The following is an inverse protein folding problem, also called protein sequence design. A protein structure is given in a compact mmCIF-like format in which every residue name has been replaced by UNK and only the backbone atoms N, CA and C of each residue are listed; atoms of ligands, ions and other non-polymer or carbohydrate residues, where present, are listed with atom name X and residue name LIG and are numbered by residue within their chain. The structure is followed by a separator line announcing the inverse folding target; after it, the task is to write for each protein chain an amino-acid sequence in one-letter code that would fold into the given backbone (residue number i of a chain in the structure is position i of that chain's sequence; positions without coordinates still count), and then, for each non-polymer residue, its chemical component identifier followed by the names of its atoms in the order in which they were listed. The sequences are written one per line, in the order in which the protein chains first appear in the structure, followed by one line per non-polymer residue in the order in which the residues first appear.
data_IF_976520852568
#
_entry.id   IF_976520852568
#
_cell.length_a   1.000
_cell.length_b   1.000
_cell.length_c   1.000
_cell.angle_alpha   90.00
_cell.angle_beta   90.00
_cell.angle_gamma   90.00
#
_symmetry.space_group_name_H-M   'P 1'
#
loop_
_entity.id
_entity.type
_entity.pdbx_description
1 polymer ?
#
# COMPACT_ATOMS: atom_id res chain seq x y z
N UNK A 1 4.89 36.55 3.89
CA UNK A 1 5.69 35.83 4.30
C UNK A 1 6.45 35.26 5.78
N UNK A 2 6.78 36.29 6.53
CA UNK A 2 6.56 35.75 7.62
C UNK A 2 6.11 34.56 8.54
N UNK A 3 4.30 34.82 8.74
CA UNK A 3 3.25 33.27 8.85
C UNK A 3 3.67 32.58 8.34
N UNK A 4 3.84 32.64 7.57
CA UNK A 4 3.90 31.36 6.36
C UNK A 4 5.02 30.40 6.73
N UNK A 5 6.29 31.07 7.00
CA UNK A 5 7.90 30.24 7.64
C UNK A 5 7.39 30.17 8.86
N UNK A 6 6.68 30.91 10.24
CA UNK A 6 6.40 30.05 11.26
C UNK A 6 5.64 29.15 11.12
N UNK A 7 4.41 29.23 10.43
CA UNK A 7 3.68 27.99 10.48
C UNK A 7 4.36 26.54 9.55
N UNK A 8 5.36 26.84 8.22
CA UNK A 8 6.21 25.98 8.22
C UNK A 8 7.14 24.87 8.87
N UNK A 9 7.71 25.68 10.03
CA UNK A 9 8.75 25.60 10.67
C UNK A 9 7.67 24.65 11.90
N UNK A 10 6.87 25.55 12.15
CA UNK A 10 6.30 24.32 13.48
C UNK A 10 5.10 23.30 12.88
N UNK A 11 5.07 23.43 11.79
CA UNK A 11 4.25 22.29 11.31
C UNK A 11 5.56 21.30 10.80
N UNK A 12 6.70 21.20 10.77
CA UNK A 12 7.97 20.28 10.66
C UNK A 12 8.63 19.90 11.46
N UNK A 13 8.53 20.93 12.83
CA UNK A 13 8.59 20.17 13.94
C UNK A 13 7.66 19.53 14.71
N UNK A 14 6.72 20.13 14.67
CA UNK A 14 5.45 18.97 14.96
C UNK A 14 5.29 17.96 14.24
N UNK A 15 5.85 17.69 12.77
CA UNK A 15 5.58 16.37 11.88
C UNK A 15 6.32 15.60 12.47
N UNK A 16 7.90 16.39 12.62
CA UNK A 16 9.00 15.49 12.52
C UNK A 16 9.45 15.12 14.18
N UNK A 17 9.31 15.84 14.81
CA UNK A 17 9.72 15.66 15.93
C UNK A 17 9.17 15.56 17.17
N UNK A 18 7.72 16.03 17.43
CA UNK A 18 6.62 16.06 18.21
C UNK A 18 6.08 14.37 17.98
N UNK A 19 5.35 14.62 16.92
CA UNK A 19 4.61 13.38 16.77
C UNK A 19 5.02 12.15 16.70
N UNK A 20 5.67 11.66 16.60
CA UNK A 20 6.70 10.42 16.09
C UNK A 20 6.79 9.80 18.02
N UNK A 21 7.81 10.83 18.64
CA UNK A 21 7.27 10.49 20.37
C UNK A 21 6.03 10.15 20.81
N UNK A 22 4.84 11.32 20.81
CA UNK A 22 3.55 11.23 21.44
C UNK A 22 2.61 9.94 20.78
N UNK A 23 3.18 10.00 19.32
CA UNK A 23 1.95 8.79 18.69
C UNK A 23 1.68 6.90 19.42
N UNK A 24 3.17 6.72 20.12
CA UNK A 24 3.09 5.73 20.62
C UNK A 24 2.16 5.85 22.21
N UNK A 25 1.78 6.26 22.91
CA UNK A 25 0.69 6.95 23.84
C UNK A 25 -0.61 6.46 23.26
N UNK A 26 -0.81 7.00 21.96
CA UNK A 26 -2.08 6.32 21.43
C UNK A 26 -2.00 5.18 20.51
N UNK A 27 -1.03 4.09 21.01
CA UNK A 27 -1.05 2.71 20.52
C UNK A 27 -0.52 2.87 18.83
N UNK A 28 0.07 3.87 18.38
CA UNK A 28 0.55 4.18 17.23
C UNK A 28 2.24 4.40 16.87
N UNK A 29 2.71 3.73 15.95
CA UNK A 29 4.42 4.12 15.74
C UNK A 29 3.93 4.67 14.17
N UNK A 30 5.62 5.39 14.23
CA UNK A 30 5.97 5.74 12.98
C UNK A 30 6.37 4.64 12.09
N UNK A 31 6.05 4.05 10.65
CA UNK A 31 6.45 2.80 9.96
C UNK A 31 8.22 2.99 10.45
N UNK A 32 8.87 1.94 10.80
CA UNK A 32 9.91 2.04 10.18
C UNK A 32 10.48 1.12 9.38
N UNK A 33 11.18 2.75 8.83
CA UNK A 33 11.94 2.24 7.14
C UNK A 33 13.23 1.47 7.41
N UNK A 34 13.51 0.67 6.30
CA UNK A 34 14.65 -0.28 6.38
C UNK A 34 15.19 0.29 5.17
N UNK A 35 16.64 -0.75 5.09
CA UNK A 35 17.15 -0.76 3.73
C UNK A 35 16.16 -1.31 3.30
N UNK A 36 15.67 -2.65 3.33
CA UNK A 36 14.33 -3.39 2.64
C UNK A 36 13.20 -2.59 2.51
N UNK A 37 12.72 -1.78 3.39
CA UNK A 37 11.35 -1.11 3.29
C UNK A 37 11.53 0.53 3.02
N UNK A 38 10.60 0.78 2.31
CA UNK A 38 10.94 2.46 1.91
C UNK A 38 9.47 3.08 1.98
N UNK A 39 9.25 4.32 1.98
CA UNK A 39 7.76 4.90 1.64
C UNK A 39 7.81 5.12 0.16
N UNK A 40 6.90 4.76 -0.37
CA UNK A 40 6.56 5.23 -2.27
C UNK A 40 7.02 6.66 -2.14
N UNK A 41 6.49 7.47 -1.41
CA UNK A 41 6.89 9.01 -1.67
C UNK A 41 6.93 9.35 -0.41
N UNK A 42 7.72 10.49 -0.08
CA UNK A 42 7.96 11.65 1.22
C UNK A 42 6.53 12.33 1.41
N UNK A 43 5.77 12.50 0.68
CA UNK A 43 4.10 12.76 1.30
C UNK A 43 3.76 11.88 2.42
N UNK A 44 3.96 10.62 2.30
CA UNK A 44 2.99 9.93 3.18
C UNK A 44 3.60 10.30 4.81
N UNK A 45 4.82 10.58 4.82
CA UNK A 45 5.86 11.07 5.94
C UNK A 45 5.33 12.03 6.20
N UNK A 46 5.30 13.46 5.50
CA UNK A 46 4.85 14.93 5.53
C UNK A 46 3.28 15.12 6.16
N UNK A 47 2.57 14.33 5.22
CA UNK A 47 1.68 13.99 5.98
C UNK A 47 0.48 13.52 7.09
N UNK A 48 2.09 12.77 7.50
CA UNK A 48 1.38 11.78 8.87
C UNK A 48 0.73 10.67 8.88
N UNK A 49 0.82 10.44 7.18
CA UNK A 49 -0.36 8.92 6.90
C UNK A 49 0.83 7.59 6.85
N UNK A 50 2.15 7.63 7.60
CA UNK A 50 2.66 6.35 7.86
C UNK A 50 2.36 5.86 9.55
N UNK A 51 1.72 5.86 10.15
CA UNK A 51 2.02 5.31 11.38
C UNK A 51 0.92 3.92 11.52
N UNK A 52 1.47 3.17 12.43
CA UNK A 52 0.29 1.74 12.60
C UNK A 52 1.12 1.39 13.81
N UNK A 53 -0.12 0.12 14.24
CA UNK A 53 0.31 -0.53 15.19
C UNK A 53 1.53 -1.61 15.65
N UNK A 54 2.31 -1.35 16.48
CA UNK A 54 3.65 -1.98 16.79
C UNK A 54 3.79 -3.53 15.53
N UNK A 55 2.52 -4.10 16.26
CA UNK A 55 2.52 -5.31 15.38
C UNK A 55 3.00 -5.43 13.94
N UNK A 56 2.18 -4.52 13.71
CA UNK A 56 2.07 -4.49 12.18
C UNK A 56 3.32 -3.85 11.71
N UNK A 57 4.37 -2.83 12.62
CA UNK A 57 5.26 -2.63 11.85
C UNK A 57 6.70 -3.43 12.13
N UNK A 58 5.85 -4.85 13.11
CA UNK A 58 7.54 -5.59 13.29
C UNK A 58 7.48 -6.83 12.31
N UNK A 59 5.50 -7.11 11.47
CA UNK A 59 5.13 -7.73 10.26
C UNK A 59 5.85 -6.94 8.90
N UNK A 60 5.78 -5.80 8.82
CA UNK A 60 6.60 -5.77 7.67
C UNK A 60 7.94 -5.14 7.47
N UNK A 61 9.19 -4.99 8.63
CA UNK A 61 10.04 -5.36 8.94
C UNK A 61 10.34 -6.94 8.46
N UNK A 62 9.54 -7.62 9.03
CA UNK A 62 10.17 -8.88 8.54
C UNK A 62 9.86 -9.28 7.24
N UNK A 63 8.66 -9.54 6.85
CA UNK A 63 8.57 -8.86 5.29
C UNK A 63 9.30 -8.91 3.84
N UNK A 64 9.74 -7.99 5.01
CA UNK A 64 10.46 -7.04 3.98
C UNK A 64 11.85 -7.27 3.62
N UNK A 65 12.76 -8.06 4.96
CA UNK A 65 13.43 -8.60 5.23
C UNK A 65 13.81 -9.76 4.61
N UNK A 66 12.73 -10.87 4.59
CA UNK A 66 12.32 -12.30 4.17
C UNK A 66 12.31 -12.09 2.37
N UNK A 67 11.86 -10.77 2.18
CA UNK A 67 11.77 -10.84 0.57
C UNK A 67 13.10 -10.20 -0.18
N UNK A 68 13.62 -9.57 0.39
CA UNK A 68 15.01 -9.05 -0.31
C UNK A 68 15.47 -10.30 -0.31
N UNK A 69 15.89 -11.12 0.83
CA UNK A 69 16.88 -12.39 0.97
C UNK A 69 16.19 -13.54 -0.46
N UNK A 70 15.20 -13.24 -0.20
CA UNK A 70 14.47 -14.05 -2.01
C UNK A 70 14.62 -13.21 -3.35
N UNK A 71 14.34 -12.12 -3.32
CA UNK A 71 15.56 -11.39 -4.12
C UNK A 71 16.00 -9.87 -3.99
N UNK A 72 17.22 -10.44 -3.80
CA UNK A 72 18.11 -9.44 -3.55
C UNK A 72 18.14 -8.08 -4.45
N UNK A 73 18.27 -6.99 -3.96
CA UNK A 73 18.12 -5.34 -4.09
C UNK A 73 16.76 -5.44 -4.35
N UNK A 74 15.56 -5.52 -4.39
CA UNK A 74 14.12 -5.68 -4.65
C UNK A 74 13.98 -5.06 -2.74
N UNK A 75 13.35 -4.01 -2.94
CA UNK A 75 12.64 -3.47 -1.55
C UNK A 75 11.48 -3.23 -1.37
N UNK A 76 10.65 -4.01 -0.20
CA UNK A 76 9.33 -3.14 -0.08
C UNK A 76 8.68 -2.03 -0.32
N UNK A 77 7.99 -1.91 -1.07
CA UNK A 77 7.40 -0.19 -1.15
C UNK A 77 6.23 -0.08 -0.36
N UNK A 78 5.96 0.33 0.83
CA UNK A 78 4.38 0.97 1.22
C UNK A 78 3.78 2.17 0.54
N UNK A 79 3.01 2.35 0.80
CA UNK A 79 1.81 3.37 0.50
C UNK A 79 1.14 4.32 1.28
N UNK A 80 -0.11 4.21 1.25
CA UNK A 80 -0.87 5.01 2.51
C UNK A 80 -0.95 3.54 3.95
N UNK A 81 -1.36 4.28 4.98
CA UNK A 81 -1.29 3.47 6.14
C UNK A 81 -2.38 3.98 7.62
N UNK A 82 -2.03 5.37 8.13
CA UNK A 82 -2.81 5.83 9.19
C UNK A 82 -2.40 6.54 9.71
N UNK A 83 -2.92 7.61 10.39
CA UNK A 83 -2.70 8.71 11.16
C UNK A 83 -2.21 8.34 12.41
N UNK A 84 -1.73 9.55 13.34
CA UNK A 84 -0.90 9.06 14.28
C UNK A 84 -1.82 8.69 15.77
N UNK A 85 -2.92 9.12 15.73
CA UNK A 85 -3.59 9.58 16.95
C UNK A 85 -4.82 8.94 17.04
N UNK A 86 -5.63 9.36 16.52
CA UNK A 86 -7.13 8.93 16.69
C UNK A 86 -7.72 7.48 16.00
N UNK A 87 -8.64 6.84 16.23
CA UNK A 87 -9.38 5.70 15.81
C UNK A 87 -10.09 6.26 15.29
N UNK A 88 -10.78 5.72 13.91
CA UNK A 88 -11.89 6.82 13.26
C UNK A 88 -11.51 8.09 12.27
N UNK A 89 -10.68 8.37 13.11
CA UNK A 89 -10.17 9.79 12.12
C UNK A 89 -10.48 9.45 10.06
N UNK A 90 -10.71 10.07 9.45
CA UNK A 90 -11.34 9.72 8.34
C UNK A 90 -9.84 10.21 7.52
N UNK A 91 -9.46 9.02 6.98
CA UNK A 91 -8.66 9.15 5.56
C UNK A 91 -8.82 8.76 4.30
N UNK A 92 -8.97 9.65 3.78
CA UNK A 92 -9.67 9.98 2.40
C UNK A 92 -8.69 9.79 1.37
N UNK A 93 -8.79 9.14 0.71
CA UNK A 93 -9.76 7.97 0.08
C UNK A 93 -10.39 7.00 1.01
N UNK A 94 -9.00 6.22 1.71
CA UNK A 94 -8.78 5.00 2.23
C UNK A 94 -9.62 5.19 3.52
N UNK A 95 -11.01 4.84 3.78
CA UNK A 95 -11.64 5.46 4.89
C UNK A 95 -11.46 3.96 6.03
N UNK A 96 -10.79 2.82 5.51
CA UNK A 96 -10.90 1.56 6.45
C UNK A 96 -9.52 1.97 7.13
N UNK A 97 -8.96 2.88 7.06
CA UNK A 97 -7.18 2.87 7.17
C UNK A 97 -7.31 4.03 8.60
N UNK A 98 -8.19 3.54 9.37
CA UNK A 98 -8.59 4.27 10.84
C UNK A 98 -8.19 3.78 12.52
N UNK A 99 -7.42 2.92 12.06
CA UNK A 99 -7.27 2.14 13.66
C UNK A 99 -5.88 1.23 13.51
N UNK A 100 -4.64 2.21 12.82
CA UNK A 100 -3.22 1.65 12.17
C UNK A 100 -3.16 -0.02 12.25
N UNK A 101 -4.53 -0.58 11.46
CA UNK A 101 -3.69 -1.87 11.54
C UNK A 101 -3.79 -2.52 10.10
N UNK A 102 -3.93 -0.98 8.89
CA UNK A 102 -4.02 -1.72 7.96
C UNK A 102 -2.92 -0.65 7.43
N UNK A 103 -2.43 -1.31 6.24
CA UNK A 103 -1.45 -0.77 5.17
C UNK A 103 -1.72 -1.31 3.47
N UNK A 104 -1.46 -0.31 2.68
CA UNK A 104 -1.28 -1.20 1.47
C UNK A 104 0.02 -0.79 0.75
N UNK A 105 0.65 -1.45 -0.29
CA UNK A 105 1.99 -2.11 -0.57
C UNK A 105 1.94 -2.05 -2.06
N UNK A 106 2.95 -1.59 -2.42
CA UNK A 106 2.61 -1.54 -3.95
C UNK A 106 2.82 -2.76 -4.40
N UNK A 107 2.10 -3.01 -5.71
CA UNK A 107 2.59 -4.57 -6.49
C UNK A 107 4.31 -4.34 -6.73
N UNK A 108 4.98 -5.48 -7.64
CA UNK A 108 5.63 -6.09 -8.01
C UNK A 108 6.10 -5.92 -9.38
N UNK A 109 7.09 -5.04 -9.66
CA UNK A 109 7.11 -5.23 -10.98
C UNK A 109 8.74 -5.85 -11.39
N UNK A 110 8.83 -5.54 -12.86
CA UNK A 110 9.78 -6.37 -13.35
C UNK A 110 10.55 -4.90 -14.76
N UNK A 111 11.62 -5.14 -15.14
CA UNK A 111 12.41 -3.99 -16.27
C UNK A 111 12.17 -4.97 -17.36
N UNK A 112 12.23 -3.88 -18.69
CA UNK A 112 12.37 -4.59 -20.03
C UNK A 112 13.00 -6.24 -20.07
N UNK A 113 14.15 -6.22 -19.23
CA UNK A 113 15.22 -7.38 -19.20
C UNK A 113 14.84 -8.85 -18.12
N UNK A 114 13.19 -8.42 -17.77
CA UNK A 114 12.96 -9.25 -16.71
C UNK A 114 13.33 -9.39 -15.23
N UNK A 115 13.65 -8.37 -14.79
CA UNK A 115 14.44 -8.36 -13.56
C UNK A 115 13.47 -7.78 -12.69
N UNK A 116 13.48 -7.69 -11.45
CA UNK A 116 12.63 -7.28 -10.64
C UNK A 116 13.06 -6.10 -10.32
N UNK A 117 12.46 -4.86 -10.37
CA UNK A 117 13.13 -3.26 -10.06
C UNK A 117 11.47 -2.61 -9.10
N UNK A 118 12.33 -1.67 -8.07
CA UNK A 118 11.97 -0.68 -7.48
C UNK A 118 10.60 0.35 -7.48
N UNK A 119 10.95 0.42 -9.14
CA UNK A 119 9.97 1.63 -10.47
C UNK A 119 9.19 1.26 -10.15
N UNK A 120 8.02 1.94 -10.61
CA UNK A 120 6.89 1.93 -10.25
C UNK A 120 5.72 2.90 -11.27
N UNK A 121 4.59 2.71 -11.65
CA UNK A 121 4.04 3.20 -12.81
C UNK A 121 3.42 4.80 -12.43
N UNK A 122 3.05 4.49 -11.09
CA UNK A 122 2.47 6.44 -11.05
C UNK A 122 3.59 6.86 -9.81
N UNK A 123 3.35 8.09 -10.31
CA UNK A 123 4.40 9.22 -9.65
C UNK A 123 3.57 9.11 -7.43
N UNK A 124 2.18 8.87 -7.75
CA UNK A 124 1.21 8.30 -6.44
C UNK A 124 1.34 7.41 -5.63
N UNK A 125 1.71 6.80 -6.37
CA UNK A 125 1.75 4.66 -5.60
C UNK A 125 0.43 4.36 -5.99
N UNK A 126 -0.17 4.91 -7.29
CA UNK A 126 -2.14 4.89 -6.77
C UNK A 126 -1.90 4.86 -8.70
N UNK A 127 -3.69 4.05 -9.09
CA UNK A 127 -4.36 4.75 -10.34
C UNK A 127 -3.99 3.50 -11.37
N UNK A 128 -2.79 3.01 -11.83
CA UNK A 128 -2.37 2.19 -12.59
C UNK A 128 -2.76 0.86 -12.48
N UNK A 129 -3.96 0.54 -12.98
CA UNK A 129 -3.84 -0.70 -12.81
C UNK A 129 -3.54 -2.09 -13.60
N UNK A 130 -3.53 -3.18 -12.95
CA UNK A 130 -2.96 -4.42 -13.78
C UNK A 130 -4.31 -5.04 -13.98
N UNK A 131 -4.64 -4.90 -14.93
CA UNK A 131 -6.25 -5.56 -16.10
C UNK A 131 -6.28 -6.57 -15.92
N UNK A 132 -7.32 -6.98 -15.66
CA UNK A 132 -7.81 -8.67 -16.38
C UNK A 132 -7.80 -8.38 -17.85
N UNK A 133 -7.16 -9.99 -17.90
CA UNK A 133 -7.14 -10.52 -19.62
C UNK A 133 -8.07 -10.61 -20.04
N UNK A 134 -8.06 -10.85 -21.34
CA UNK A 134 -9.55 -11.37 -22.16
C UNK A 134 -10.09 -12.55 -22.01
N UNK A 135 -9.87 -13.34 -20.77
CA UNK A 135 -10.41 -14.65 -20.52
C UNK A 135 -10.59 -14.40 -18.92
N UNK A 136 -10.08 -13.63 -18.50
CA UNK A 136 -10.13 -12.79 -16.73
C UNK A 136 -11.52 -12.86 -16.68
N UNK A 137 -12.14 -13.07 -15.23
CA UNK A 137 -13.04 -12.28 -14.93
C UNK A 137 -12.97 -10.58 -14.67
N UNK A 138 -13.70 -9.69 -15.89
CA UNK A 138 -13.23 -8.12 -15.76
C UNK A 138 -14.52 -7.95 -14.17
N UNK A 139 -13.78 -7.50 -12.83
CA UNK A 139 -14.74 -7.56 -11.91
C UNK A 139 -14.75 -6.13 -12.30
N UNK A 140 -13.80 -4.92 -12.69
CA UNK A 140 -14.05 -3.64 -12.48
C UNK A 140 -15.64 -3.12 -13.47
N UNK A 141 -15.36 -3.69 -14.74
CA UNK A 141 -16.79 -3.91 -15.55
C UNK A 141 -18.02 -4.02 -14.96
N UNK A 142 -18.14 -5.46 -13.98
CA UNK A 142 -18.91 -6.02 -13.39
C UNK A 142 -20.07 -5.15 -12.30
N UNK A 143 -18.49 -4.55 -11.27
CA UNK A 143 -19.21 -3.65 -10.09
C UNK A 143 -19.61 -2.36 -10.69
N UNK A 144 -18.97 -1.74 -11.92
CA UNK A 144 -19.59 -0.57 -12.81
C UNK A 144 -20.63 -0.68 -13.47
N UNK A 145 -21.26 -2.29 -13.79
CA UNK A 145 -22.48 -2.17 -14.26
C UNK A 145 -22.99 -2.20 -12.98
N UNK A 146 -23.51 -2.36 -11.72
CA UNK A 146 -23.50 -2.39 -10.46
C UNK A 146 -24.28 -1.38 -9.81
N UNK A 147 -23.39 -0.20 -10.53
CA UNK A 147 -24.15 1.51 -9.97
C UNK A 147 -22.50 1.71 -9.40
N UNK A 148 -21.51 1.13 -9.20
CA UNK A 148 -20.36 0.91 -8.12
C UNK A 148 -19.38 2.31 -9.04
N UNK A 149 -19.48 3.64 -9.32
CA UNK A 149 -18.95 4.28 -10.27
C UNK A 149 -17.45 5.06 -9.85
N UNK A 150 -17.56 4.80 -8.46
CA UNK A 150 -16.10 5.12 -7.76
C UNK A 150 -14.93 3.90 -7.77
N UNK A 151 -15.58 2.84 -8.23
CA UNK A 151 -14.59 1.53 -8.17
C UNK A 151 -13.44 2.11 -8.58
N UNK A 152 -13.11 2.28 -10.35
CA UNK A 152 -12.11 2.67 -10.83
C UNK A 152 -11.77 4.49 -10.81
N UNK A 153 -12.25 5.50 -9.29
CA UNK A 153 -11.80 6.47 -9.25
C UNK A 153 -10.30 7.01 -9.15
N UNK A 154 -9.16 5.85 -8.56
CA UNK A 154 -8.34 6.41 -8.47
C UNK A 154 -7.27 6.50 -9.67
N UNK A 155 -8.00 5.77 -10.88
CA UNK A 155 -7.27 6.55 -11.95
C UNK A 155 -6.77 8.17 -12.19
N UNK A 156 -7.69 8.96 -11.45
CA UNK A 156 -7.40 10.55 -11.80
C UNK A 156 -6.39 11.06 -10.63
N UNK A 157 -6.08 10.10 -9.33
CA UNK A 157 -5.16 10.27 -8.42
C UNK A 157 -3.79 9.69 -8.87
N UNK A 158 -3.31 9.44 -9.83
CA UNK A 158 -1.94 8.77 -10.62
C UNK A 158 -0.63 10.00 -10.52
N UNK A 159 -1.04 11.10 -10.32
CA UNK A 159 -0.19 12.24 -10.16
C UNK A 159 0.56 12.40 -11.18
N UNK A 160 0.49 11.29 -12.45
CA UNK A 160 1.24 11.21 -13.63
C UNK A 160 1.63 9.33 -13.77
N UNK A 161 1.91 9.05 -14.87
CA UNK A 161 2.24 8.05 -15.17
C UNK A 161 3.92 8.23 -15.43
N UNK A 162 4.72 7.05 -14.68
CA UNK A 162 5.72 7.15 -15.20
C UNK A 162 6.57 5.75 -15.53
N UNK A 163 7.54 5.66 -15.81
CA UNK A 163 8.38 4.27 -15.88
C UNK A 163 7.34 3.27 -16.52
N UNK A 164 7.29 3.61 -17.95
CA UNK A 164 6.31 3.41 -18.83
C UNK A 164 6.73 1.37 -19.26
N UNK A 165 7.85 1.33 -19.12
CA UNK A 165 8.37 0.29 -19.97
C UNK A 165 8.94 -1.03 -18.72
N UNK A 166 7.96 -0.69 -17.56
CA UNK A 166 8.06 -1.40 -16.61
C UNK A 166 6.76 -2.65 -16.61
N UNK A 167 7.18 -4.28 -16.38
CA UNK A 167 5.76 -4.65 -16.17
C UNK A 167 5.49 -5.41 -15.33
N UNK A 168 4.42 -5.87 -15.03
CA UNK A 168 3.78 -6.24 -13.76
C UNK A 168 4.32 -7.80 -13.43
N UNK A 169 5.01 -8.28 -12.55
CA UNK A 169 5.52 -9.32 -11.80
C UNK A 169 4.80 -10.32 -11.47
N UNK A 170 4.00 -11.24 -12.08
CA UNK A 170 3.30 -12.38 -11.15
C UNK A 170 4.21 -13.02 -10.15
N UNK A 171 5.57 -12.88 -10.69
CA UNK A 171 6.10 -13.63 -9.41
C UNK A 171 6.63 -13.10 -8.61
N UNK A 172 7.05 -12.35 -8.61
CA UNK A 172 7.47 -10.89 -7.31
C UNK A 172 6.34 -10.90 -6.66
N UNK A 173 5.07 -10.37 -7.10
CA UNK A 173 4.07 -10.15 -6.51
C UNK A 173 3.09 -11.19 -5.89
N UNK A 174 3.81 -12.28 -6.35
CA UNK A 174 3.17 -13.98 -5.54
C UNK A 174 3.87 -14.02 -4.30
N UNK A 175 5.45 -14.09 -4.63
CA UNK A 175 6.39 -14.11 -3.41
C UNK A 175 6.05 -13.27 -2.30
N UNK A 176 5.85 -11.75 -2.72
CA UNK A 176 5.33 -10.65 -1.70
C UNK A 176 4.07 -11.03 -0.85
N UNK A 177 2.93 -11.46 -1.59
CA UNK A 177 1.41 -11.80 -1.09
C UNK A 177 1.75 -13.28 -0.11
N UNK A 178 2.64 -13.92 -0.91
CA UNK A 178 2.89 -15.09 0.15
C UNK A 178 3.63 -15.17 1.79
N UNK A 179 4.34 -13.79 1.52
CA UNK A 179 5.02 -13.77 2.66
C UNK A 179 4.22 -12.64 3.59
N UNK A 180 3.49 -12.15 3.50
CA UNK A 180 1.97 -11.52 3.47
C UNK A 180 1.35 -12.66 4.45
N UNK A 181 0.97 -13.43 3.81
CA UNK A 181 0.11 -14.43 4.18
C UNK A 181 0.66 -15.53 5.26
N UNK A 182 1.85 -15.60 5.23
CA UNK A 182 2.54 -16.22 6.48
C UNK A 182 2.05 -15.55 7.67
N UNK A 183 2.24 -14.40 7.55
CA UNK A 183 2.40 -13.81 8.99
C UNK A 183 1.38 -14.32 10.15
N UNK A 184 1.55 -14.49 11.18
CA UNK A 184 0.34 -15.14 11.72
C UNK A 184 -0.12 -14.04 13.07
N UNK A 185 0.08 -12.67 12.77
CA UNK A 185 -0.60 -11.44 12.54
C UNK A 185 -1.60 -11.08 11.74
N UNK A 186 -1.33 -10.88 10.05
CA UNK A 186 -2.18 -10.78 9.23
C UNK A 186 -3.35 -11.75 9.31
N UNK A 187 -4.84 -11.00 9.34
CA UNK A 187 -5.68 -12.03 8.94
C UNK A 187 -6.51 -11.60 8.18
N UNK A 188 -6.18 -10.62 7.47
CA UNK A 188 -6.64 -10.29 5.69
C UNK A 188 -5.52 -9.66 4.99
N UNK A 189 -5.61 -9.82 3.57
CA UNK A 189 -5.00 -9.68 2.34
C UNK A 189 -6.66 -9.28 1.32
N UNK A 190 -6.35 -8.14 0.61
CA UNK A 190 -7.11 -7.49 -0.25
C UNK A 190 -6.40 -7.80 -1.53
N UNK A 191 -6.76 -7.98 -2.93
CA UNK A 191 -6.26 -7.71 -3.92
C UNK A 191 -7.72 -7.94 -5.11
N UNK A 192 -7.53 -7.62 -6.24
CA UNK A 192 -8.63 -8.26 -7.49
C UNK A 192 -8.58 -9.37 -7.59
N UNK A 193 -10.24 -10.02 -7.83
CA UNK A 193 -10.09 -11.50 -8.20
C UNK A 193 -9.66 -12.33 -9.42
N UNK A 194 -9.24 -11.40 -10.31
CA UNK A 194 -8.76 -11.68 -11.14
C UNK A 194 -6.86 -12.07 -11.10
N UNK A 195 -6.62 -11.21 -10.22
CA UNK A 195 -4.76 -11.10 -9.77
C UNK A 195 -5.15 -12.25 -8.50
N UNK A 196 -6.18 -12.37 -7.59
CA UNK A 196 -5.94 -13.82 -6.98
C UNK A 196 -5.85 -14.43 -7.67
N UNK A 197 -6.52 -15.13 -9.09
CA UNK A 197 -6.55 -15.98 -9.87
C UNK A 197 -5.54 -16.55 -10.79
N UNK A 198 -4.91 -15.22 -11.34
CA UNK A 198 -3.67 -15.08 -12.01
C UNK A 198 -2.24 -15.28 -11.18
N UNK A 199 -2.21 -14.70 -10.01
CA UNK A 199 -1.05 -15.05 -8.52
C UNK A 199 -1.33 -16.98 -8.16
N UNK A 200 -2.23 -17.18 -8.28
CA UNK A 200 -2.79 -18.39 -7.39
C UNK A 200 -2.66 -18.40 -5.95
N UNK A 201 -3.36 -17.14 -5.67
CA UNK A 201 -2.98 -17.39 -4.26
C UNK A 201 -4.82 -18.06 -3.56
N UNK A 202 -4.28 -19.22 -2.78
CA UNK A 202 -5.35 -20.18 -2.39
C UNK A 202 -5.54 -19.52 -0.77
N UNK A 203 -4.48 -18.85 0.01
CA UNK A 203 -4.63 -19.17 1.53
C UNK A 203 -6.03 -18.00 1.84
N UNK A 204 -6.66 -18.83 2.76
CA UNK A 204 -8.20 -18.30 3.32
C UNK A 204 -7.86 -16.79 3.68
N UNK A 205 -6.78 -16.21 3.39
CA UNK A 205 -7.14 -14.82 4.58
C UNK A 205 -6.94 -13.83 3.43
N UNK A 206 -6.42 -14.35 1.60
CA UNK A 206 -7.23 -13.37 0.46
C UNK A 206 -8.82 -13.88 0.27
N UNK A 207 -8.78 -12.03 -0.04
CA UNK A 207 -10.48 -11.55 -0.05
C UNK A 207 -10.57 -10.26 -1.10
N UNK A 208 -11.54 -10.97 -1.69
CA UNK A 208 -12.25 -9.43 -2.30
C UNK A 208 -12.63 -8.70 -1.80
N UNK A 209 -12.38 -7.22 -1.55
CA UNK A 209 -13.12 -6.10 -0.59
C UNK A 209 -14.49 -5.79 -0.85
N UNK A 210 -14.76 -6.13 -1.78
CA UNK A 210 -16.64 -5.69 -2.95
C UNK A 210 -16.58 -4.04 -3.36
N UNK A 211 -17.37 -4.37 -4.28
CA UNK A 211 -17.51 -3.31 -5.58
C UNK A 211 -17.94 -1.84 -4.48
N UNK A 212 -17.89 -1.50 -3.38
CA UNK A 212 -18.34 -0.83 -2.59
C UNK A 212 -17.00 0.63 -2.53
N UNK A 213 -15.54 -0.29 -2.18
CA UNK A 213 -14.65 0.32 -2.01
C UNK A 213 -13.88 -0.14 -3.72
N UNK A 214 -13.08 1.24 -3.87
CA UNK A 214 -11.82 1.14 -4.81
C UNK A 214 -11.46 0.06 -5.50
N UNK A 215 -10.63 -0.54 -6.64
CA UNK A 215 -10.38 -1.81 -6.71
C UNK A 215 -8.68 -2.04 -6.39
N UNK A 216 -8.46 -2.85 -6.34
CA UNK A 216 -6.41 -3.34 -5.33
C UNK A 216 -6.06 -4.16 -6.82
N UNK A 217 -6.06 -3.60 -7.43
CA UNK A 217 -5.16 -4.38 -8.74
C UNK A 217 -4.16 -3.29 -9.03
N UNK A 218 -3.64 -2.23 -8.72
CA UNK A 218 -2.19 -0.75 -8.20
C UNK A 218 -1.44 -1.49 -6.73
N UNK A 219 -2.28 -1.95 -5.90
CA UNK A 219 -1.42 -2.21 -4.91
C UNK A 219 -2.21 -3.44 -4.45
N UNK A 220 -1.51 -4.14 -2.85
CA UNK A 220 -1.81 -5.04 -2.26
C UNK A 220 -2.36 -4.43 -0.96
N UNK A 221 -3.44 -3.97 -0.45
CA UNK A 221 -3.81 -3.73 0.93
C UNK A 221 -3.80 -5.25 2.13
N UNK A 222 -3.18 -4.75 3.07
CA UNK A 222 -3.17 -6.13 4.12
C UNK A 222 -3.53 -5.22 5.44
N UNK A 223 -3.87 -6.32 6.48
CA UNK A 223 -4.50 -5.82 8.26
C UNK A 223 -4.23 -7.24 8.65
N UNK A 224 -3.78 -6.58 10.05
CA UNK A 224 -3.96 -7.38 11.39
C UNK A 224 -5.24 -8.17 11.48
N UNK A 225 -5.46 -9.08 12.28
CA UNK A 225 -6.61 -9.58 12.83
C UNK A 225 -7.39 -8.47 13.95
#
# INVERSE_FOLDING_TARGET
MKKLGIFTGFYLITTFLIVPNIAPIFGREKIKETEFLKAHSFFYRLANRNYVRPELNKSLVQIATEYEKRNSGVKMIYLDANFPFINGFPLLPHLSHNDGKKIDVSLIYEDPNGQLTNKKPSISGYGIFEKPTTIEYDQNADCKQRGNWQYDFPKYLTLGTINKEIEFSEKGTRELANLILRQNSIGKLFIEPHLKSRLNLTNGKVRFHGCQAVRHDDHIHFQLK
#
